data_IF_095325810426
#
_entry.id   IF_095325810426
#
_cell.length_a   1.000
_cell.length_b   1.000
_cell.length_c   1.000
_cell.angle_alpha   90.00
_cell.angle_beta   90.00
_cell.angle_gamma   90.00
#
_symmetry.space_group_name_H-M   'P 1'
#
loop_
_entity.id
_entity.type
_entity.pdbx_description
1 polymer ?
#
# COMPACT_ATOMS: atom_id res chain seq x y z
N UNK A 1 -0.69 9.25 0.66
CA UNK A 1 -0.70 8.32 0.62
C UNK A 1 -0.31 6.95 2.20
N UNK A 2 0.46 7.75 2.46
CA UNK A 2 0.08 6.43 4.24
C UNK A 2 -1.25 6.59 4.76
N UNK A 3 -1.90 7.28 4.83
CA UNK A 3 -3.16 7.30 5.45
C UNK A 3 -3.82 6.49 5.19
N UNK A 4 -3.86 5.73 3.66
CA UNK A 4 -4.37 4.82 3.36
C UNK A 4 -3.91 3.42 3.99
N UNK A 5 -3.11 3.14 3.81
CA UNK A 5 -1.96 1.67 4.36
C UNK A 5 -2.36 1.74 5.50
N UNK A 6 -2.55 3.04 6.52
CA UNK A 6 -3.15 2.15 7.89
C UNK A 6 -4.33 1.88 8.02
N UNK A 7 -5.05 3.15 7.55
CA UNK A 7 -6.84 2.57 6.83
C UNK A 7 -7.06 1.12 6.87
N UNK A 8 -6.24 0.88 5.56
CA UNK A 8 -6.04 -0.93 5.36
C UNK A 8 -6.00 -1.78 6.05
N UNK A 9 -4.72 -1.34 7.13
CA UNK A 9 -4.73 -2.07 8.29
C UNK A 9 -5.18 -2.02 9.42
N UNK A 10 -6.33 -1.31 9.46
CA UNK A 10 -7.43 -0.99 10.05
C UNK A 10 -9.06 -1.48 10.51
N UNK A 11 -8.80 -1.78 8.91
CA UNK A 11 -10.13 -2.47 8.67
C UNK A 11 -11.11 -1.62 7.96
N UNK A 12 -10.59 -0.54 7.37
CA UNK A 12 -11.15 0.54 6.49
C UNK A 12 -10.56 0.38 5.66
N UNK A 13 -10.40 -0.42 4.42
CA UNK A 13 -9.73 -0.06 3.43
C UNK A 13 -10.43 0.19 2.23
N UNK A 14 -9.58 1.18 1.29
CA UNK A 14 -10.65 1.40 0.24
C UNK A 14 -10.84 0.17 -0.45
N UNK A 15 -12.62 0.12 -0.89
CA UNK A 15 -12.87 -0.92 -1.99
C UNK A 15 -13.95 -0.39 -3.19
N UNK A 16 -13.99 -0.84 -4.25
CA UNK A 16 -14.84 -0.98 -5.20
C UNK A 16 -15.79 0.03 -5.08
N UNK A 17 -16.51 0.54 -4.17
CA UNK A 17 -17.01 1.65 -3.40
C UNK A 17 -16.75 3.01 -3.68
N UNK A 18 -15.72 2.99 -3.50
CA UNK A 18 -14.80 4.22 -3.37
C UNK A 18 -13.74 3.99 -4.81
N UNK A 19 -14.41 4.31 -5.66
CA UNK A 19 -13.21 4.07 -7.48
C UNK A 19 -12.31 5.06 -7.91
N UNK A 20 -12.57 6.23 -7.18
CA UNK A 20 -12.20 7.59 -7.56
C UNK A 20 -11.10 7.47 -6.66
N UNK A 21 -10.58 7.17 -5.37
CA UNK A 21 -9.56 6.75 -4.26
C UNK A 21 -8.94 5.62 -4.82
N UNK A 22 -9.79 4.30 -5.07
CA UNK A 22 -8.73 3.32 -5.58
C UNK A 22 -8.04 3.90 -6.96
N UNK A 23 -8.33 4.57 -7.76
CA UNK A 23 -7.86 5.20 -8.67
C UNK A 23 -6.96 5.75 -8.27
N UNK A 24 -6.85 7.50 -7.50
CA UNK A 24 -5.95 7.93 -6.63
C UNK A 24 -5.11 7.10 -6.74
N UNK A 25 -5.34 6.21 -5.53
CA UNK A 25 -4.06 5.65 -5.25
C UNK A 25 -3.05 4.76 -5.61
N UNK A 26 -3.41 4.00 -6.55
CA UNK A 26 -2.56 3.70 -7.69
C UNK A 26 -2.12 4.34 -8.89
N UNK A 27 -2.59 6.14 -8.86
CA UNK A 27 -1.78 6.35 -9.61
C UNK A 27 -0.71 7.57 -8.88
N UNK A 28 -0.76 7.70 -7.29
CA UNK A 28 0.26 8.15 -6.73
C UNK A 28 1.22 7.12 -6.29
N UNK A 29 1.11 5.84 -6.10
CA UNK A 29 1.88 4.53 -5.39
C UNK A 29 2.61 4.16 -6.77
N UNK A 30 2.11 4.86 -8.28
CA UNK A 30 3.19 4.19 -9.20
C UNK A 30 4.53 5.83 -8.91
N UNK A 31 4.44 6.74 -8.64
CA UNK A 31 5.67 7.65 -8.37
C UNK A 31 6.54 7.22 -7.89
N UNK A 32 8.03 7.23 -8.34
CA UNK A 32 9.09 6.70 -8.24
C UNK A 32 9.50 7.40 -6.46
N UNK A 33 9.11 8.06 -6.20
CA UNK A 33 9.23 8.86 -4.75
C UNK A 33 8.37 8.03 -3.61
N UNK A 34 7.13 7.42 -4.22
CA UNK A 34 6.54 6.74 -3.49
C UNK A 34 7.27 5.22 -3.57
N UNK A 35 7.13 5.22 -4.30
CA UNK A 35 8.02 3.81 -4.35
C UNK A 35 9.24 3.46 -3.51
N UNK A 36 9.79 4.09 -3.73
CA UNK A 36 11.24 4.29 -2.85
C UNK A 36 11.15 4.22 -1.43
N UNK A 37 9.91 4.32 -1.13
CA UNK A 37 9.50 4.34 0.45
C UNK A 37 8.65 3.52 1.02
N UNK A 38 7.56 3.23 -0.38
CA UNK A 38 6.59 2.67 0.37
C UNK A 38 7.64 0.84 0.19
N UNK A 39 8.14 0.55 -0.89
CA UNK A 39 8.92 -0.31 -0.95
C UNK A 39 9.71 -1.30 0.11
N UNK A 40 10.63 -0.51 0.78
CA UNK A 40 11.29 -0.71 2.17
C UNK A 40 10.34 -0.96 2.97
N UNK A 41 9.64 -0.43 3.06
CA UNK A 41 8.38 -0.34 4.51
C UNK A 41 8.23 -1.55 4.28
N UNK A 42 7.44 -2.26 3.27
CA UNK A 42 6.37 -3.23 2.62
C UNK A 42 7.32 -4.02 3.43
N UNK A 43 8.72 -4.44 2.72
CA UNK A 43 9.76 -5.70 3.22
C UNK A 43 10.19 -5.33 4.50
N UNK A 44 10.31 -4.16 5.11
CA UNK A 44 10.29 -4.43 6.90
C UNK A 44 9.05 -4.87 7.59
N UNK A 45 7.92 -4.22 7.08
CA UNK A 45 6.94 -5.19 7.70
C UNK A 45 6.55 -7.28 7.25
N UNK A 46 6.97 -7.39 5.80
CA UNK A 46 7.18 -8.42 6.28
C UNK A 46 8.01 -9.39 7.05
N UNK A 47 9.29 -8.67 7.13
CA UNK A 47 10.52 -9.23 7.57
C UNK A 47 10.01 -9.23 9.26
N UNK A 48 9.20 -8.60 9.49
CA UNK A 48 8.69 -8.74 10.81
C UNK A 48 7.40 -9.62 11.35
N UNK A 49 7.18 -10.32 10.25
CA UNK A 49 5.61 -11.13 10.23
C UNK A 49 4.46 -10.45 10.21
N UNK A 50 4.27 -9.22 10.15
CA UNK A 50 3.36 -7.83 9.78
C UNK A 50 3.00 -7.98 8.72
N UNK A 51 1.44 -8.22 8.67
CA UNK A 51 0.90 -8.48 7.31
C UNK A 51 1.00 -7.40 6.33
N UNK A 52 1.55 -7.26 5.38
CA UNK A 52 0.90 -6.36 3.92
C UNK A 52 0.16 -6.46 3.31
N UNK A 53 -0.41 -5.62 2.71
CA UNK A 53 -1.68 -4.67 2.35
C UNK A 53 -1.71 -5.66 0.63
N UNK A 54 -2.94 -6.12 0.72
CA UNK A 54 -3.07 -6.92 -0.63
C UNK A 54 -2.59 -6.30 -2.33
N UNK A 55 -3.19 -5.13 -1.88
CA UNK A 55 -2.42 -3.92 -3.16
C UNK A 55 -1.01 -3.62 -2.90
N UNK A 56 -0.63 -3.71 -2.18
CA UNK A 56 0.87 -3.63 -2.27
C UNK A 56 1.97 -4.97 -1.87
N UNK A 57 1.92 -6.02 -1.86
CA UNK A 57 2.45 -7.36 -1.89
C UNK A 57 3.02 -7.13 -3.28
N UNK A 58 2.91 -6.88 -4.56
CA UNK A 58 4.18 -6.52 -5.63
C UNK A 58 5.16 -6.04 -4.73
N UNK A 59 5.21 -5.24 -3.76
CA UNK A 59 6.73 -4.91 -3.61
C UNK A 59 7.49 -6.01 -2.91
N UNK A 60 6.95 -6.66 -2.29
CA UNK A 60 7.62 -8.04 -1.96
C UNK A 60 8.20 -8.78 -2.85
N UNK A 61 7.82 -8.82 -4.60
CA UNK A 61 8.76 -9.87 -5.40
C UNK A 61 10.19 -9.11 -5.43
N UNK A 62 10.85 -9.94 -5.67
CA UNK A 62 12.21 -9.38 -6.43
C UNK A 62 12.41 -8.26 -7.12
#
# INVERSE_FOLDING_TARGET
YMAHVFADRKGAGMTDATPHLVGWRDRVGRRPAVRAVVGPMMKFLASQSRPVPIFLQSHLTP
#
